data_IF_309614550182
#
_entry.id   IF_309614550182
#
_cell.length_a   1.000
_cell.length_b   1.000
_cell.length_c   1.000
_cell.angle_alpha   90.00
_cell.angle_beta   90.00
_cell.angle_gamma   90.00
#
_symmetry.space_group_name_H-M   'P 1'
#
loop_
_entity.id
_entity.type
_entity.pdbx_description
1 polymer ?
#
# COMPACT_ATOMS: atom_id res chain seq x y z
N UNK A 1 15.87 -25.10 21.12
CA UNK A 1 16.96 -25.56 19.04
C UNK A 1 16.44 -24.71 18.52
N UNK A 2 16.88 -23.44 18.58
CA UNK A 2 16.31 -22.87 17.21
C UNK A 2 17.35 -23.14 15.96
N UNK A 3 16.53 -22.64 15.03
CA UNK A 3 17.46 -23.02 13.43
C UNK A 3 17.18 -21.49 12.86
N UNK A 4 18.01 -20.40 13.32
CA UNK A 4 18.34 -19.15 12.54
C UNK A 4 18.24 -20.14 10.78
N UNK A 5 17.66 -19.04 10.17
CA UNK A 5 16.90 -19.54 9.19
C UNK A 5 18.54 -18.38 8.29
N UNK A 6 19.04 -18.99 7.48
CA UNK A 6 20.44 -18.67 6.78
C UNK A 6 19.58 -17.80 5.75
N UNK A 7 20.44 -16.53 5.77
CA UNK A 7 19.79 -15.70 4.68
C UNK A 7 20.29 -16.22 3.14
N UNK A 8 19.46 -16.77 2.33
CA UNK A 8 19.28 -16.64 1.18
C UNK A 8 20.35 -15.78 0.40
N UNK A 9 21.91 -16.64 -0.39
CA UNK A 9 22.83 -16.06 -1.20
C UNK A 9 21.78 -14.88 -1.92
N UNK A 10 22.09 -13.94 -2.49
CA UNK A 10 21.36 -13.13 -3.59
C UNK A 10 21.70 -14.29 -4.74
N UNK A 11 20.68 -14.27 -5.36
CA UNK A 11 20.53 -15.04 -6.59
C UNK A 11 21.26 -14.69 -7.63
N UNK A 12 21.77 -15.31 -8.33
CA UNK A 12 22.72 -14.29 -9.50
C UNK A 12 21.85 -14.00 -10.17
N UNK A 13 21.57 -12.94 -10.82
CA UNK A 13 20.70 -11.99 -11.79
C UNK A 13 20.89 -13.01 -13.22
N UNK A 14 20.23 -13.31 -14.30
CA UNK A 14 20.34 -13.53 -15.39
C UNK A 14 20.84 -12.59 -16.41
N UNK A 15 21.07 -12.90 -17.48
CA UNK A 15 21.66 -12.58 -18.09
C UNK A 15 20.88 -11.17 -19.12
N UNK A 16 19.81 -11.54 -19.02
CA UNK A 16 18.06 -10.50 -19.90
C UNK A 16 18.21 -9.36 -18.30
N UNK A 17 18.01 -10.01 -17.43
CA UNK A 17 18.15 -8.92 -15.99
C UNK A 17 19.77 -8.38 -15.48
N UNK A 18 20.45 -8.96 -15.88
CA UNK A 18 21.59 -7.74 -15.86
C UNK A 18 21.55 -6.72 -17.73
N UNK A 19 21.37 -7.20 -18.29
CA UNK A 19 21.22 -6.38 -19.30
C UNK A 19 20.26 -5.28 -19.11
N UNK A 20 19.26 -5.50 -18.71
CA UNK A 20 17.86 -4.21 -18.06
C UNK A 20 18.61 -3.76 -16.69
N UNK A 21 19.15 -4.35 -16.01
CA UNK A 21 19.98 -3.49 -15.02
C UNK A 21 20.94 -2.41 -15.71
N UNK A 22 21.68 -2.64 -16.56
CA UNK A 22 22.95 -1.52 -17.06
C UNK A 22 21.89 -0.93 -18.16
N UNK A 23 20.70 -0.99 -18.42
CA UNK A 23 20.28 0.15 -19.20
C UNK A 23 19.54 0.77 -17.77
N UNK A 24 19.43 0.35 -16.94
CA UNK A 24 18.59 1.12 -16.27
C UNK A 24 19.54 2.23 -15.46
N UNK A 25 20.68 1.79 -15.28
CA UNK A 25 21.61 2.40 -14.68
C UNK A 25 22.13 4.07 -15.30
N UNK A 26 22.52 3.68 -17.04
CA UNK A 26 22.82 4.12 -18.07
C UNK A 26 21.89 5.28 -17.72
N UNK A 27 20.57 5.18 -17.78
CA UNK A 27 19.15 6.00 -18.02
C UNK A 27 18.94 6.81 -17.25
N UNK A 28 19.71 6.02 -15.33
CA UNK A 28 19.47 6.89 -14.24
C UNK A 28 20.76 7.98 -13.98
N UNK A 29 21.88 7.85 -14.68
CA UNK A 29 22.95 8.34 -14.40
C UNK A 29 23.25 9.62 -15.72
N UNK A 30 22.33 9.10 -17.03
CA UNK A 30 22.14 10.07 -18.10
C UNK A 30 20.70 11.16 -17.50
N UNK A 31 20.01 10.43 -17.46
CA UNK A 31 18.70 11.18 -16.48
C UNK A 31 18.02 12.41 -17.57
N UNK A 32 17.92 12.20 -18.68
CA UNK A 32 17.98 13.14 -19.80
C UNK A 32 16.45 13.45 -19.51
N UNK A 33 15.98 14.74 -18.80
CA UNK A 33 14.30 14.80 -18.84
C UNK A 33 13.36 14.98 -19.66
N UNK A 34 14.49 15.40 -20.95
CA UNK A 34 13.63 16.00 -22.03
C UNK A 34 13.68 17.37 -22.46
N UNK A 35 13.83 18.25 -23.68
CA UNK A 35 14.32 19.43 -24.01
C UNK A 35 12.83 20.42 -23.39
N UNK A 36 11.68 19.87 -23.49
CA UNK A 36 10.06 20.52 -22.53
C UNK A 36 10.15 20.18 -21.17
N UNK A 37 10.77 19.62 -20.75
CA UNK A 37 10.61 19.60 -19.16
C UNK A 37 10.44 20.61 -18.28
N UNK A 38 9.68 20.76 -17.69
CA UNK A 38 9.71 21.65 -17.08
C UNK A 38 10.04 21.72 -15.16
N UNK A 39 11.17 22.35 -14.72
CA UNK A 39 11.88 21.87 -13.80
C UNK A 39 11.54 22.90 -12.77
N UNK A 40 10.85 22.40 -11.56
CA UNK A 40 10.63 23.63 -10.64
C UNK A 40 11.01 23.18 -9.51
N UNK A 41 11.40 23.79 -8.13
CA UNK A 41 12.68 23.51 -7.16
C UNK A 41 11.23 24.48 -5.72
N UNK A 42 11.12 24.03 -4.99
CA UNK A 42 10.39 24.70 -3.94
C UNK A 42 11.39 24.20 -2.01
N UNK A 43 12.10 25.51 -1.87
CA UNK A 43 12.43 25.25 -0.30
C UNK A 43 11.36 25.43 1.08
N UNK A 44 11.98 24.97 1.97
CA UNK A 44 11.10 25.17 3.36
C UNK A 44 10.19 23.99 3.35
N UNK A 45 9.52 23.87 4.98
CA UNK A 45 8.97 22.59 5.43
C UNK A 45 7.81 22.41 3.98
N UNK A 46 7.39 20.87 3.79
CA UNK A 46 6.20 20.57 2.95
C UNK A 46 6.48 21.32 1.36
N UNK A 47 8.11 21.16 1.32
CA UNK A 47 8.06 21.37 -0.13
C UNK A 47 7.52 20.60 -1.18
N UNK A 48 8.14 19.63 -1.01
CA UNK A 48 7.72 18.23 -1.67
C UNK A 48 6.34 18.42 -2.19
N UNK A 49 5.28 18.23 -1.10
CA UNK A 49 4.09 18.34 -1.12
C UNK A 49 3.56 19.42 -1.92
N UNK A 50 4.00 20.69 -1.85
CA UNK A 50 4.05 21.77 -2.53
C UNK A 50 3.66 21.64 -4.29
N UNK A 51 5.20 21.34 -4.26
CA UNK A 51 5.47 20.97 -5.65
C UNK A 51 4.34 19.67 -6.47
N UNK A 52 3.65 18.75 -5.44
CA UNK A 52 2.75 17.64 -5.71
C UNK A 52 1.29 18.45 -6.22
N UNK A 53 0.96 19.62 -5.05
CA UNK A 53 -0.05 20.03 -5.15
C UNK A 53 -0.49 20.93 -6.59
N UNK A 54 1.16 21.89 -6.87
CA UNK A 54 0.72 22.71 -8.04
C UNK A 54 1.07 21.58 -9.44
N UNK A 55 1.52 20.78 -9.33
CA UNK A 55 1.89 19.92 -10.71
C UNK A 55 0.23 19.27 -10.78
N UNK A 56 -0.18 18.62 -9.68
CA UNK A 56 -1.37 17.90 -9.67
C UNK A 56 -2.65 18.46 -10.01
N UNK A 57 -2.70 19.74 -9.14
CA UNK A 57 -3.53 20.72 -8.90
C UNK A 57 -4.76 20.88 -8.07
N UNK A 58 -4.53 19.45 -7.22
CA UNK A 58 -5.16 19.69 -5.86
C UNK A 58 -4.46 19.08 -4.72
N UNK A 59 -4.41 19.30 -3.82
CA UNK A 59 -4.57 18.09 -2.45
C UNK A 59 -5.47 17.35 -2.81
N UNK A 60 -6.59 17.07 -2.88
CA UNK A 60 -7.10 15.83 -2.88
C UNK A 60 -6.17 14.63 -4.28
N UNK A 61 -5.86 15.17 -5.10
CA UNK A 61 -5.73 14.63 -6.40
C UNK A 61 -4.22 14.62 -5.90
N UNK A 62 -3.27 14.71 -4.75
CA UNK A 62 -1.92 14.61 -4.66
C UNK A 62 -2.06 13.02 -3.66
N UNK A 63 -3.22 13.38 -2.54
CA UNK A 63 -3.71 12.41 -1.70
C UNK A 63 -3.97 11.17 -2.43
N UNK A 64 -4.98 11.28 -4.03
CA UNK A 64 -5.06 10.10 -4.40
C UNK A 64 -3.88 9.57 -5.10
N UNK A 65 -2.84 10.18 -5.59
CA UNK A 65 -1.74 9.38 -6.52
C UNK A 65 -0.41 9.40 -5.37
N UNK A 66 -0.54 9.78 -4.16
CA UNK A 66 0.80 9.25 -3.16
C UNK A 66 -0.04 8.59 -2.17
N UNK A 67 -0.91 8.63 -1.60
CA UNK A 67 -1.43 7.87 -0.53
C UNK A 67 -2.39 6.70 -0.89
N UNK A 68 -1.71 6.09 0.29
CA UNK A 68 -2.67 4.49 0.36
C UNK A 68 -3.98 4.49 0.85
N UNK A 69 -4.87 4.14 0.23
CA UNK A 69 -6.30 4.59 0.30
C UNK A 69 -7.01 4.60 1.66
N UNK A 70 -6.95 4.87 2.28
CA UNK A 70 -7.30 4.78 4.15
C UNK A 70 -8.60 4.94 4.17
N UNK A 71 -9.07 3.79 4.58
CA UNK A 71 -10.35 3.41 5.16
C UNK A 71 -10.98 4.65 6.06
N UNK A 72 -9.74 5.43 6.50
CA UNK A 72 -10.40 5.93 7.78
C UNK A 72 -9.60 7.41 7.85
N UNK A 73 -9.83 8.86 7.75
CA UNK A 73 -8.88 10.04 8.48
C UNK A 73 -8.04 9.22 8.88
N UNK A 74 -6.19 10.18 9.10
CA UNK A 74 -5.11 9.60 9.88
C UNK A 74 -5.85 9.19 11.18
N UNK A 75 -5.10 7.69 11.50
CA UNK A 75 -4.88 6.88 12.32
C UNK A 75 -5.25 5.36 12.23
N UNK A 76 -4.20 4.98 13.27
CA UNK A 76 -4.50 3.65 13.17
C UNK A 76 -5.80 3.20 13.17
N UNK A 77 -6.70 2.40 12.76
CA UNK A 77 -8.27 2.04 13.42
C UNK A 77 -8.38 1.15 14.69
N UNK A 78 -8.74 1.18 15.19
CA UNK A 78 -9.08 0.69 16.52
C UNK A 78 -8.79 -0.56 16.74
N UNK A 79 -8.19 -1.17 17.01
CA UNK A 79 -8.49 -2.87 16.76
C UNK A 79 -9.02 -3.31 18.24
N UNK A 80 -9.91 -4.22 18.30
CA UNK A 80 -10.56 -5.19 18.88
C UNK A 80 -10.42 -6.68 18.74
N UNK A 81 -9.44 -7.55 19.49
CA UNK A 81 -9.79 -8.96 19.66
C UNK A 81 -11.27 -9.24 20.17
N UNK A 82 -11.77 -10.09 19.48
CA UNK A 82 -12.89 -10.88 19.76
C UNK A 82 -12.88 -12.37 19.71
N UNK A 83 -13.53 -13.25 20.68
CA UNK A 83 -13.38 -14.45 20.91
C UNK A 83 -14.57 -15.42 20.09
N UNK A 84 -14.70 -15.96 19.39
CA UNK A 84 -15.50 -16.77 18.54
C UNK A 84 -15.18 -18.11 19.29
N UNK A 85 -16.67 -18.98 19.36
CA UNK A 85 -17.02 -20.21 19.07
C UNK A 85 -16.25 -20.86 17.51
N UNK A 86 -15.18 -21.94 17.80
CA UNK A 86 -14.86 -23.02 17.01
C UNK A 86 -15.70 -22.93 15.83
N UNK A 87 -16.96 -23.69 15.87
CA UNK A 87 -17.50 -23.53 14.60
C UNK A 87 -18.31 -22.36 13.87
N UNK A 88 -18.02 -21.14 14.73
CA UNK A 88 -18.60 -20.04 13.98
C UNK A 88 -17.29 -19.16 13.12
N UNK A 89 -15.88 -19.60 13.92
CA UNK A 89 -14.73 -18.82 13.02
C UNK A 89 -14.39 -20.29 12.00
N UNK A 90 -14.95 -21.45 11.64
CA UNK A 90 -14.77 -22.31 10.70
C UNK A 90 -15.56 -21.44 9.45
N UNK A 91 -17.35 -21.42 9.96
CA UNK A 91 -17.60 -20.60 9.05
C UNK A 91 -17.21 -19.72 8.61
N UNK A 92 -16.99 -18.41 9.37
CA UNK A 92 -16.53 -17.32 9.13
C UNK A 92 -15.01 -17.68 7.43
N UNK A 93 -14.30 -18.51 8.02
CA UNK A 93 -12.88 -18.85 7.35
C UNK A 93 -13.62 -19.42 6.05
N UNK A 94 -14.56 -20.30 6.13
CA UNK A 94 -15.10 -21.04 5.10
C UNK A 94 -15.76 -19.50 4.07
N UNK A 95 -16.66 -18.87 4.59
CA UNK A 95 -17.39 -17.52 3.88
C UNK A 95 -16.70 -16.59 3.15
N UNK A 96 -15.31 -16.06 4.12
CA UNK A 96 -14.10 -15.64 3.40
C UNK A 96 -13.24 -16.14 2.68
N UNK A 97 -13.33 -17.51 2.45
CA UNK A 97 -12.82 -17.84 0.78
C UNK A 97 -13.75 -17.88 -0.04
N UNK A 98 -14.88 -18.37 -0.05
CA UNK A 98 -15.95 -18.02 -0.72
C UNK A 98 -15.93 -16.95 -1.21
N UNK A 99 -15.39 -15.66 -0.82
CA UNK A 99 -16.17 -14.43 -1.05
C UNK A 99 -14.77 -14.01 -1.80
N UNK A 100 -13.69 -14.61 -1.98
CA UNK A 100 -12.08 -13.89 -1.43
C UNK A 100 -11.90 -12.52 -0.88
N UNK A 101 -12.60 -12.69 0.31
CA UNK A 101 -12.08 -11.54 1.08
C UNK A 101 -11.66 -11.61 2.37
N UNK A 102 -10.83 -10.91 2.70
CA UNK A 102 -10.64 -10.99 4.62
C UNK A 102 -11.36 -10.52 5.46
N UNK A 103 -11.10 -12.37 6.63
CA UNK A 103 -12.47 -12.02 7.52
C UNK A 103 -12.41 -10.92 8.38
N UNK A 104 -11.95 -10.22 8.63
CA UNK A 104 -12.16 -9.08 9.21
C UNK A 104 -12.88 -7.77 8.53
N UNK A 105 -12.96 -7.94 7.05
CA UNK A 105 -14.07 -7.26 6.12
C UNK A 105 -15.10 -7.62 6.76
N UNK A 106 -15.38 -9.38 6.51
CA UNK A 106 -16.55 -9.57 6.76
C UNK A 106 -17.35 -9.40 8.02
N UNK A 107 -16.23 -9.49 9.13
CA UNK A 107 -17.28 -9.28 10.48
C UNK A 107 -17.14 -7.58 10.36
N UNK A 108 -16.63 -6.64 10.11
CA UNK A 108 -16.64 -5.25 9.92
C UNK A 108 -18.11 -5.01 9.47
N UNK A 109 -18.55 -5.84 7.94
CA UNK A 109 -20.31 -5.52 7.51
C UNK A 109 -21.11 -5.86 8.46
N UNK A 110 -20.69 -7.12 8.70
CA UNK A 110 -21.83 -7.55 9.44
C UNK A 110 -22.18 -6.90 10.96
N UNK A 111 -20.91 -6.13 11.64
CA UNK A 111 -20.79 -5.33 12.35
C UNK A 111 -21.81 -4.19 12.24
N UNK A 112 -21.64 -3.56 11.26
CA UNK A 112 -22.11 -2.15 10.29
C UNK A 112 -23.31 -3.00 10.43
N UNK A 113 -23.85 -3.61 9.31
CA UNK A 113 -25.47 -4.00 9.61
C UNK A 113 -25.96 -4.66 11.07
N UNK A 114 -25.73 -5.28 11.76
CA UNK A 114 -26.31 -5.56 13.01
C UNK A 114 -26.86 -4.28 13.79
N UNK A 115 -25.64 -2.93 13.72
CA UNK A 115 -25.75 -1.64 14.19
C UNK A 115 -26.99 -0.82 13.25
N UNK A 116 -26.61 -1.02 12.65
CA UNK A 116 -27.87 -0.66 11.63
C UNK A 116 -29.13 -0.95 11.88
N UNK A 117 -29.40 -1.90 11.72
CA UNK A 117 -30.60 -2.56 12.34
C UNK A 117 -30.96 -2.41 13.53
N UNK A 118 -30.29 -2.19 14.48
CA UNK A 118 -30.44 -1.97 16.26
C UNK A 118 -30.67 -0.30 16.54
N UNK A 119 -30.36 0.52 15.34
CA UNK A 119 -30.93 1.68 15.97
C UNK A 119 -32.06 1.88 15.36
#
# INVERSE_FOLDING_TARGET
MNETKKAQAPEELDTEERARYAELATWAETADIGPEARISKADGPEAGRSLLEAALGSTEAVRRAVGKPSLSAKGTSPSRSLRLPVDLDAKLVEQAQKEHRNPSAIIRDALAEYLAKAS
#
